data_IF_661624887419
#
_entry.id   IF_661624887419
#
_cell.length_a   1.000
_cell.length_b   1.000
_cell.length_c   1.000
_cell.angle_alpha   90.00
_cell.angle_beta   90.00
_cell.angle_gamma   90.00
#
_symmetry.space_group_name_H-M   'P 1'
#
loop_
_entity.id
_entity.type
_entity.pdbx_description
1 polymer ?
#
# COMPACT_ATOMS: atom_id res chain seq x y z
N UNK A 1 11.82 7.52 -19.60
CA UNK A 1 11.61 6.16 -19.29
C UNK A 1 10.43 6.30 -18.16
N UNK A 2 9.36 5.66 -18.50
CA UNK A 2 8.19 6.00 -18.08
C UNK A 2 7.78 4.65 -17.21
N UNK A 3 6.70 4.81 -16.05
CA UNK A 3 5.53 3.70 -15.51
C UNK A 3 3.96 3.97 -16.27
N UNK A 4 3.55 2.96 -16.09
CA UNK A 4 2.23 2.76 -16.41
C UNK A 4 1.33 3.03 -14.96
N UNK A 5 0.36 3.61 -15.14
CA UNK A 5 -1.07 4.14 -13.93
C UNK A 5 -2.15 3.35 -14.47
N UNK A 6 -2.38 2.10 -14.33
CA UNK A 6 -3.96 1.64 -14.72
C UNK A 6 -4.49 2.39 -13.64
N UNK A 7 -6.19 2.58 -14.48
CA UNK A 7 -7.37 2.94 -13.75
C UNK A 7 -8.56 3.05 -14.35
N UNK A 8 -9.40 3.02 -14.02
CA UNK A 8 -10.74 2.92 -14.48
C UNK A 8 -10.41 1.72 -15.33
N UNK A 9 -11.79 1.71 -16.62
CA UNK A 9 -12.18 0.20 -17.53
C UNK A 9 -10.86 0.68 -18.58
N UNK A 10 -9.79 0.24 -18.59
CA UNK A 10 -8.82 0.05 -19.70
C UNK A 10 -7.95 1.17 -19.80
N UNK A 11 -8.22 2.55 -18.90
CA UNK A 11 -7.63 3.35 -18.88
C UNK A 11 -5.91 3.31 -18.27
N UNK A 12 -5.14 4.38 -18.82
CA UNK A 12 -3.84 4.40 -18.06
C UNK A 12 -3.04 5.63 -18.91
N UNK A 13 -2.08 5.76 -17.79
CA UNK A 13 -1.39 7.31 -17.35
C UNK A 13 0.14 6.99 -17.35
N UNK A 14 0.83 7.52 -18.17
CA UNK A 14 2.22 7.21 -18.66
C UNK A 14 2.59 8.21 -17.53
N UNK A 15 4.13 8.10 -16.70
CA UNK A 15 4.29 9.18 -15.32
C UNK A 15 5.75 8.65 -15.62
N UNK A 16 6.52 9.77 -15.36
CA UNK A 16 8.31 9.86 -14.82
C UNK A 16 8.53 9.43 -14.01
N UNK A 17 9.27 8.49 -13.41
CA UNK A 17 9.65 8.02 -12.16
C UNK A 17 11.00 8.67 -12.21
N UNK A 18 11.39 9.66 -12.29
CA UNK A 18 12.44 10.14 -12.54
C UNK A 18 11.97 11.81 -11.30
N UNK A 19 10.66 12.15 -11.59
CA UNK A 19 10.22 13.46 -10.97
C UNK A 19 9.89 13.51 -9.23
N UNK A 20 9.79 14.19 -8.74
CA UNK A 20 9.54 14.00 -7.21
C UNK A 20 7.98 13.27 -7.21
N UNK A 21 8.38 12.34 -5.90
CA UNK A 21 6.98 11.56 -5.63
C UNK A 21 5.92 12.52 -5.22
N UNK A 22 5.94 13.50 -4.58
CA UNK A 22 4.37 14.24 -4.71
C UNK A 22 4.35 14.77 -5.85
N UNK A 23 4.82 15.38 -6.63
CA UNK A 23 4.76 15.54 -7.94
C UNK A 23 3.67 14.69 -8.98
N UNK A 24 4.34 13.53 -8.80
CA UNK A 24 3.85 12.33 -9.56
C UNK A 24 2.27 12.09 -8.71
N UNK A 25 2.12 12.01 -7.40
CA UNK A 25 1.26 12.32 -6.83
C UNK A 25 0.12 12.94 -7.08
N UNK A 26 0.65 14.26 -6.99
CA UNK A 26 -0.59 15.27 -7.09
C UNK A 26 -0.95 15.43 -8.68
N UNK A 27 -0.17 15.01 -9.63
CA UNK A 27 -0.44 14.55 -10.92
C UNK A 27 -1.42 13.67 -11.25
N UNK A 28 -0.87 13.02 -10.57
CA UNK A 28 -1.77 11.55 -11.03
C UNK A 28 -3.57 12.17 -10.38
N UNK A 29 -3.46 12.87 -9.15
CA UNK A 29 -4.55 13.40 -8.20
C UNK A 29 -5.32 13.98 -9.36
N UNK A 30 -4.67 15.06 -10.13
CA UNK A 30 -5.08 16.01 -10.73
C UNK A 30 -5.84 15.27 -11.99
N UNK A 31 -5.09 14.20 -12.66
CA UNK A 31 -5.66 13.69 -14.09
C UNK A 31 -6.34 12.46 -13.71
N UNK A 32 -7.43 12.28 -12.61
CA UNK A 32 -7.98 11.12 -12.00
C UNK A 32 -9.47 12.11 -11.31
N UNK A 33 -9.32 13.37 -11.56
CA UNK A 33 -10.25 13.86 -10.61
C UNK A 33 -10.73 13.46 -9.19
N UNK A 34 -9.23 12.98 -8.61
CA UNK A 34 -9.66 12.67 -7.33
C UNK A 34 -9.24 13.59 -6.24
N UNK A 35 -10.85 13.59 -5.20
CA UNK A 35 -11.05 14.65 -4.48
C UNK A 35 -10.27 14.76 -3.85
N UNK A 36 -9.94 15.88 -2.79
CA UNK A 36 -8.78 16.04 -1.78
C UNK A 36 -9.32 15.76 -0.48
N UNK A 37 -9.98 15.13 -0.38
CA UNK A 37 -10.55 14.37 0.98
C UNK A 37 -10.13 12.83 0.95
N UNK A 38 -10.30 12.54 -0.27
CA UNK A 38 -9.91 11.12 -1.02
C UNK A 38 -8.35 10.67 -0.80
N UNK A 39 -8.12 9.74 0.34
CA UNK A 39 -6.57 9.22 -0.13
C UNK A 39 -7.28 8.24 -0.91
N UNK A 40 -5.23 8.42 -1.49
CA UNK A 40 -5.14 6.95 -2.53
C UNK A 40 -4.22 6.83 -2.49
N UNK A 41 -3.30 5.58 -2.96
CA UNK A 41 -2.05 4.97 -3.49
C UNK A 41 -2.07 4.47 -4.60
N UNK A 42 -0.86 3.58 -5.07
CA UNK A 42 -0.39 2.96 -6.11
C UNK A 42 -0.33 1.71 -5.39
N UNK A 43 -0.58 0.37 -6.12
CA UNK A 43 -0.23 -0.90 -5.83
C UNK A 43 0.28 -1.39 -7.02
N UNK A 44 1.18 -2.59 -7.17
CA UNK A 44 1.93 -3.56 -8.35
C UNK A 44 0.70 -3.99 -8.47
N UNK A 45 1.06 -4.64 -10.06
CA UNK A 45 -0.22 -5.47 -10.44
C UNK A 45 -0.39 -7.10 -9.40
N UNK A 46 0.26 -7.20 -8.57
CA UNK A 46 0.20 -8.37 -7.44
C UNK A 46 -0.84 -7.86 -6.01
N UNK A 47 -1.00 -6.57 -6.58
CA UNK A 47 -1.81 -6.17 -5.54
C UNK A 47 -0.98 -5.37 -4.37
N UNK A 48 0.15 -5.59 -4.28
CA UNK A 48 1.22 -5.06 -2.90
C UNK A 48 1.01 -3.48 -2.96
N UNK A 49 0.73 -2.81 -1.60
CA UNK A 49 0.64 -1.27 -2.18
C UNK A 49 2.07 -0.95 -1.93
N UNK A 50 2.18 -0.10 -2.43
CA UNK A 50 3.86 1.13 -3.18
C UNK A 50 3.98 2.22 -1.93
N UNK A 51 3.09 1.98 -1.02
CA UNK A 51 3.22 3.13 0.40
C UNK A 51 3.65 4.58 -0.36
N UNK A 52 3.24 5.44 -1.30
CA UNK A 52 3.84 6.29 -1.84
C UNK A 52 4.49 7.60 -1.66
N UNK A 53 3.60 7.80 -0.39
CA UNK A 53 3.87 9.00 0.44
C UNK A 53 4.10 8.82 1.61
N UNK A 54 4.29 7.75 2.19
CA UNK A 54 4.99 6.96 3.31
C UNK A 54 6.33 6.95 3.91
N UNK A 55 6.93 6.85 2.64
CA UNK A 55 8.87 6.74 2.40
C UNK A 55 8.95 8.03 2.56
N UNK A 56 9.83 7.88 4.36
CA UNK A 56 11.13 8.35 4.91
C UNK A 56 12.16 8.32 4.28
N UNK A 57 13.16 9.95 4.17
CA UNK A 57 12.31 11.35 4.39
C UNK A 57 11.64 12.16 3.36
N UNK A 58 11.84 11.58 2.03
CA UNK A 58 11.63 12.28 1.10
C UNK A 58 10.57 12.45 0.06
N UNK A 59 8.99 12.58 0.23
CA UNK A 59 8.24 13.04 -0.67
C UNK A 59 8.71 13.96 -2.03
N UNK A 60 9.62 14.68 -1.82
CA UNK A 60 10.84 15.28 -1.68
C UNK A 60 12.01 14.24 -3.22
N UNK A 61 12.21 13.15 -3.31
CA UNK A 61 13.20 12.31 -4.22
C UNK A 61 12.16 11.86 -4.91
N UNK A 62 13.16 11.53 -6.04
CA UNK A 62 12.97 10.66 -7.32
C UNK A 62 12.35 9.65 -6.86
N UNK A 63 10.97 9.55 -7.40
CA UNK A 63 9.97 8.05 -7.42
C UNK A 63 10.90 6.94 -7.90
N UNK A 64 11.91 6.66 -8.85
CA UNK A 64 12.45 5.71 -9.43
C UNK A 64 12.77 5.02 -8.10
N UNK A 65 12.99 4.95 -7.11
CA UNK A 65 13.40 3.84 -5.72
C UNK A 65 11.73 3.25 -5.91
N UNK A 66 10.57 3.52 -5.77
CA UNK A 66 9.54 3.39 -5.35
C UNK A 66 8.72 2.86 -6.78
N UNK A 67 8.89 3.62 -7.75
CA UNK A 67 8.44 3.09 -9.29
C UNK A 67 9.18 2.63 -10.36
N UNK A 68 9.89 0.99 -10.04
CA UNK A 68 10.69 0.79 -11.04
C UNK A 68 10.32 0.83 -12.61
N UNK A 69 11.19 1.48 -13.18
CA UNK A 69 10.73 2.02 -14.71
C UNK A 69 10.41 1.10 -15.44
N UNK A 70 9.24 1.11 -16.33
CA UNK A 70 8.50 0.32 -17.19
C UNK A 70 7.56 -1.08 -16.15
N UNK A 71 7.08 -0.57 -14.87
CA UNK A 71 6.43 -1.40 -14.49
C UNK A 71 5.32 -0.56 -14.67
N UNK A 72 4.17 -1.44 -13.91
CA UNK A 72 2.31 -1.10 -14.33
C UNK A 72 2.20 -1.13 -12.95
N UNK A 73 1.19 0.13 -12.84
CA UNK A 73 1.19 0.16 -11.07
C UNK A 73 -0.96 0.67 -11.56
N UNK A 74 -1.58 0.07 -10.20
CA UNK A 74 -3.03 0.53 -10.37
C UNK A 74 -3.36 1.41 -9.11
N UNK A 75 -4.00 2.43 -9.59
CA UNK A 75 -4.13 3.13 -8.37
C UNK A 75 -5.61 2.46 -7.51
N UNK A 76 -5.10 2.74 -6.46
CA UNK A 76 -5.96 2.10 -5.12
C UNK A 76 -6.39 3.29 -4.45
N UNK A 77 -7.95 3.02 -4.11
CA UNK A 77 -8.31 4.01 -3.24
C UNK A 77 -8.55 3.48 -1.84
N UNK A 78 -8.32 4.36 -1.19
CA UNK A 78 -7.63 4.22 0.60
C UNK A 78 -8.96 4.56 1.47
N UNK A 79 -9.80 3.67 1.66
CA UNK A 79 -10.68 4.24 3.13
C UNK A 79 -10.27 4.11 4.10
N UNK A 80 -11.06 5.24 4.93
CA UNK A 80 -10.57 5.45 5.75
C UNK A 80 -11.43 4.99 6.64
N UNK A 81 -11.20 4.03 7.74
CA UNK A 81 -11.82 3.01 8.26
C UNK A 81 -12.06 4.02 9.32
N UNK A 82 -12.98 4.40 10.11
CA UNK A 82 -13.22 5.37 11.05
C UNK A 82 -13.86 3.82 11.91
N UNK A 83 -12.86 3.91 12.77
CA UNK A 83 -12.87 2.82 14.53
C UNK A 83 -13.99 3.46 15.24
N UNK A 84 -15.22 3.09 15.00
CA UNK A 84 -16.19 3.43 15.69
C UNK A 84 -16.10 2.39 16.70
N UNK A 85 -15.79 2.64 18.00
CA UNK A 85 -15.42 1.86 19.53
C UNK A 85 -16.51 1.17 19.70
N UNK A 86 -16.76 0.01 18.66
CA UNK A 86 -17.16 -0.76 19.24
C UNK A 86 -17.10 -1.76 20.30
N UNK A 87 -17.39 -1.88 21.77
CA UNK A 87 -17.14 -2.11 22.83
C UNK A 87 -17.50 -4.15 22.44
N UNK A 88 -16.64 -4.51 22.14
CA UNK A 88 -16.88 -5.81 21.72
C UNK A 88 -16.85 -6.33 23.21
N UNK A 89 -17.70 -6.59 24.18
CA UNK A 89 -18.38 -7.45 24.85
C UNK A 89 -19.05 -8.66 23.92
N UNK A 90 -18.10 -9.73 23.78
CA UNK A 90 -18.08 -10.99 22.80
C UNK A 90 -16.99 -12.02 23.10
N UNK A 91 -16.96 -12.57 24.53
CA UNK A 91 -16.26 -13.38 25.05
C UNK A 91 -16.52 -14.73 23.63
N UNK A 92 -15.77 -15.07 22.89
CA UNK A 92 -15.17 -16.62 22.46
C UNK A 92 -13.92 -17.18 22.58
N UNK A 93 -13.95 -18.17 23.42
CA UNK A 93 -12.48 -19.13 23.78
C UNK A 93 -11.99 -19.98 22.53
N UNK A 94 -11.12 -19.75 21.45
CA UNK A 94 -10.07 -20.51 20.84
C UNK A 94 -8.84 -21.35 21.68
N UNK A 95 -9.28 -22.61 22.05
CA UNK A 95 -8.33 -22.95 22.58
C UNK A 95 -7.53 -23.65 21.60
N UNK A 96 -6.18 -22.77 21.56
CA UNK A 96 -5.17 -23.79 20.20
C UNK A 96 -4.50 -24.77 21.41
N UNK A 97 -4.88 -25.80 20.95
CA UNK A 97 -3.44 -26.83 21.55
C UNK A 97 -2.42 -27.11 20.37
N UNK A 98 -1.49 -26.33 20.80
CA UNK A 98 0.43 -26.93 20.13
C UNK A 98 1.00 -27.13 20.90
N UNK A 99 1.01 -28.61 20.34
CA UNK A 99 2.53 -29.73 21.04
C UNK A 99 3.60 -29.24 20.68
N UNK A 100 4.32 -29.08 21.50
CA UNK A 100 5.52 -28.93 21.76
C UNK A 100 6.01 -29.99 22.21
N UNK A 101 6.86 -30.77 21.44
CA UNK A 101 7.82 -31.95 21.71
C UNK A 101 9.20 -31.37 22.83
N UNK A 102 9.73 -32.29 24.08
CA UNK A 102 11.04 -31.73 24.43
C UNK A 102 11.45 -33.54 25.00
N UNK A 103 12.51 -34.34 24.70
CA UNK A 103 12.93 -35.01 25.62
C UNK A 103 14.10 -34.74 25.71
N UNK A 104 14.57 -34.42 26.95
CA UNK A 104 15.88 -34.00 27.79
C UNK A 104 15.78 -34.03 29.19
N UNK A 105 16.08 -35.04 29.92
CA UNK A 105 16.81 -34.95 31.04
C UNK A 105 17.14 -36.47 31.35
N UNK A 106 18.71 -36.42 31.65
CA UNK A 106 19.18 -37.45 32.47
C UNK A 106 19.22 -37.10 34.20
N UNK A 107 19.23 -38.36 34.93
CA UNK A 107 20.07 -37.65 36.19
C UNK A 107 18.86 -37.94 36.80
N UNK A 108 18.86 -38.74 38.15
CA UNK A 108 19.69 -39.63 38.90
C UNK A 108 19.09 -40.80 39.65
#
# INVERSE_FOLDING_TARGET
MFVTVKYGENEELKVNPNCYTRIIHDYIRNQLNIPPETEFDLCTEDGERCHVMEYPPNTNAAAQGILPPRQTFRVLMLEERTIDNETLSGTSNFRSKTSADTPGEVSV
#
